data_IF_047778834406
#
_entry.id   IF_047778834406
#
_cell.length_a   1.000
_cell.length_b   1.000
_cell.length_c   1.000
_cell.angle_alpha   90.00
_cell.angle_beta   90.00
_cell.angle_gamma   90.00
#
_symmetry.space_group_name_H-M   'P 1'
#
loop_
_entity.id
_entity.type
_entity.pdbx_description
1 polymer ?
#
# COMPACT_ATOMS: atom_id res chain seq x y z
N UNK A 1 -11.11 -16.14 15.53
CA UNK A 1 -9.89 -16.04 13.97
C UNK A 1 -9.68 -14.29 14.20
N UNK A 2 -8.64 -14.11 15.17
CA UNK A 2 -7.57 -12.83 14.72
C UNK A 2 -7.09 -12.99 13.63
N UNK A 3 -7.40 -11.51 12.66
CA UNK A 3 -7.09 -11.96 11.47
C UNK A 3 -5.49 -11.58 11.39
N UNK A 4 -4.77 -12.39 10.67
CA UNK A 4 -3.27 -12.30 10.47
C UNK A 4 -3.15 -11.35 9.45
N UNK A 5 -3.80 -10.38 9.09
CA UNK A 5 -3.31 -9.14 8.24
C UNK A 5 -3.79 -7.45 8.99
N UNK A 6 -3.82 -8.00 10.36
CA UNK A 6 -4.02 -6.41 11.41
C UNK A 6 -3.04 -5.34 11.34
N UNK A 7 -1.81 -6.02 11.90
CA UNK A 7 -0.56 -5.36 12.26
C UNK A 7 0.25 -5.01 11.24
N UNK A 8 0.75 -5.44 9.93
CA UNK A 8 1.44 -5.24 8.89
C UNK A 8 0.93 -3.74 8.04
N UNK A 9 -0.43 -4.14 7.81
CA UNK A 9 -1.50 -3.00 6.71
C UNK A 9 -1.20 -1.90 7.66
N UNK A 10 -1.76 -1.95 8.93
CA UNK A 10 -1.51 -0.81 9.95
C UNK A 10 -0.33 0.09 9.58
N UNK A 11 0.75 -0.76 10.48
CA UNK A 11 2.17 -0.29 9.95
C UNK A 11 2.40 0.57 8.72
N UNK A 12 1.95 -0.09 7.65
CA UNK A 12 1.70 0.51 6.30
C UNK A 12 0.86 2.08 5.70
N UNK A 13 0.12 2.04 6.46
CA UNK A 13 -1.14 2.90 6.35
C UNK A 13 -0.37 4.02 7.40
N UNK A 14 0.21 3.76 8.42
CA UNK A 14 0.88 4.85 9.35
C UNK A 14 2.28 5.43 8.65
N UNK A 15 3.08 4.75 8.09
CA UNK A 15 4.59 5.25 7.14
C UNK A 15 4.01 6.03 5.89
N UNK A 16 3.10 5.31 5.15
CA UNK A 16 2.26 5.96 4.13
C UNK A 16 2.01 7.62 4.43
N UNK A 17 0.66 8.19 5.84
CA UNK A 17 1.28 9.37 6.48
C UNK A 17 2.00 10.16 6.77
N UNK A 18 3.11 9.39 7.57
CA UNK A 18 4.36 10.27 7.58
C UNK A 18 4.98 10.79 6.53
N UNK A 19 5.35 9.71 5.63
CA UNK A 19 5.79 9.78 4.09
C UNK A 19 5.18 11.25 2.92
N UNK A 20 3.77 11.21 3.75
CA UNK A 20 3.21 12.06 3.02
C UNK A 20 3.73 13.27 3.22
N UNK A 21 3.28 13.60 4.59
CA UNK A 21 3.77 14.61 5.87
C UNK A 21 4.82 15.39 5.17
N UNK A 22 6.12 14.66 5.18
CA UNK A 22 7.61 14.71 4.91
C UNK A 22 7.65 15.04 3.78
N UNK A 23 7.20 14.67 2.86
CA UNK A 23 7.21 14.79 1.30
C UNK A 23 6.86 16.30 1.31
N UNK A 24 5.63 17.07 2.31
CA UNK A 24 4.70 18.38 1.79
C UNK A 24 5.92 18.79 2.48
N UNK A 25 6.53 18.80 4.05
CA UNK A 25 7.32 19.21 4.20
C UNK A 25 8.61 19.62 3.92
N UNK A 26 9.25 18.42 2.81
CA UNK A 26 10.33 18.92 2.75
C UNK A 26 10.11 20.24 1.18
N UNK A 27 9.37 19.73 0.23
CA UNK A 27 8.72 20.93 -0.33
C UNK A 27 8.70 22.06 0.00
N UNK A 28 8.25 22.12 1.51
CA UNK A 28 8.51 23.50 2.02
C UNK A 28 9.48 24.17 2.41
N UNK A 29 10.52 23.27 2.44
CA UNK A 29 11.88 23.68 2.83
C UNK A 29 11.92 23.74 4.33
N UNK A 30 10.98 22.92 5.11
CA UNK A 30 10.58 23.14 6.43
C UNK A 30 11.42 21.88 7.60
N UNK A 31 11.82 21.02 7.43
CA UNK A 31 12.34 20.01 7.55
C UNK A 31 14.06 20.27 7.93
N UNK A 32 14.59 20.28 9.15
CA UNK A 32 15.70 20.24 9.69
C UNK A 32 16.20 18.96 9.52
N UNK A 33 17.93 18.65 9.32
CA UNK A 33 18.26 17.33 9.37
C UNK A 33 17.92 16.74 10.51
N UNK A 34 17.44 16.71 11.42
CA UNK A 34 17.11 15.84 12.63
C UNK A 34 15.37 15.09 12.44
N UNK A 35 14.77 16.13 11.82
CA UNK A 35 13.50 15.71 11.94
C UNK A 35 13.45 14.94 10.20
N UNK A 36 14.66 14.96 9.88
CA UNK A 36 14.65 13.98 8.48
C UNK A 36 14.63 12.31 8.91
N UNK A 37 15.31 12.40 10.57
CA UNK A 37 15.80 10.66 10.66
C UNK A 37 14.90 10.57 10.95
N UNK A 38 13.73 10.85 12.04
CA UNK A 38 12.38 10.05 12.71
C UNK A 38 11.88 9.47 11.41
N UNK A 39 11.45 9.85 10.22
CA UNK A 39 10.83 9.03 9.43
C UNK A 39 11.44 7.99 8.49
N UNK A 40 13.17 8.26 8.57
CA UNK A 40 13.79 7.49 8.14
C UNK A 40 14.04 6.25 9.02
N UNK A 41 13.85 6.39 10.28
CA UNK A 41 13.95 4.88 11.37
C UNK A 41 12.53 4.30 10.97
N UNK A 42 11.32 5.12 10.81
CA UNK A 42 10.16 4.49 10.99
C UNK A 42 10.05 3.66 9.49
N UNK A 43 10.71 3.86 9.02
CA UNK A 43 10.63 3.33 7.18
C UNK A 43 11.30 2.08 7.68
N UNK A 44 12.59 2.37 8.43
CA UNK A 44 13.45 1.23 8.38
C UNK A 44 12.78 -0.09 8.97
N UNK A 45 12.50 0.02 10.65
CA UNK A 45 11.87 -0.24 11.10
C UNK A 45 10.21 -0.95 10.44
N UNK A 46 9.84 -0.88 9.96
CA UNK A 46 8.75 -1.41 8.81
C UNK A 46 9.27 -2.32 7.68
N UNK A 47 10.66 -1.94 7.36
CA UNK A 47 11.26 -2.51 6.69
C UNK A 47 11.34 -4.47 6.87
N UNK A 48 11.41 -4.70 8.76
CA UNK A 48 11.83 -6.21 8.96
C UNK A 48 9.89 -6.83 9.16
N UNK A 49 9.04 -6.47 9.39
CA UNK A 49 8.16 -6.86 9.48
C UNK A 49 7.52 -7.26 7.70
N UNK A 50 7.82 -6.75 6.85
CA UNK A 50 7.29 -7.19 5.46
C UNK A 50 8.33 -7.72 4.67
N UNK A 51 9.45 -8.06 5.21
CA UNK A 51 10.10 -9.05 4.97
C UNK A 51 10.06 -10.73 5.58
N UNK A 52 9.81 -10.32 6.91
CA UNK A 52 9.20 -11.92 7.15
C UNK A 52 7.84 -12.19 6.55
N UNK A 53 6.82 -11.04 6.69
CA UNK A 53 5.57 -11.43 5.82
C UNK A 53 5.67 -11.61 4.27
N UNK A 54 6.58 -11.27 3.58
CA UNK A 54 7.25 -11.98 2.06
C UNK A 54 7.68 -12.96 2.58
N UNK A 55 8.68 -13.61 3.31
CA UNK A 55 9.21 -14.80 3.64
C UNK A 55 8.09 -15.95 4.12
N UNK A 56 7.01 -15.68 4.26
CA UNK A 56 5.92 -16.49 5.15
C UNK A 56 5.10 -16.41 4.04
N UNK A 57 4.71 -15.54 3.09
CA UNK A 57 4.26 -15.43 1.95
C UNK A 57 4.43 -17.05 0.81
N UNK A 58 2.90 -17.58 0.42
CA UNK A 58 3.56 -18.85 -0.13
C UNK A 58 3.87 -18.38 -1.99
N UNK A 59 5.39 -18.57 -1.88
CA UNK A 59 6.39 -18.11 -2.96
C UNK A 59 5.32 -17.98 -4.52
N UNK A 60 4.79 -16.78 -4.68
CA UNK A 60 4.69 -16.53 -6.00
C UNK A 60 3.35 -16.40 -6.51
N UNK A 61 2.34 -16.89 -5.95
CA UNK A 61 1.25 -17.38 -6.61
C UNK A 61 -0.13 -17.18 -6.00
N UNK A 62 -0.89 -16.01 -5.90
CA UNK A 62 -1.97 -15.71 -5.74
C UNK A 62 -2.36 -14.18 -6.03
N UNK A 63 -3.59 -14.13 -6.54
CA UNK A 63 -3.27 -12.71 -7.51
C UNK A 63 -3.39 -11.47 -7.41
N UNK A 64 -2.24 -10.62 -8.03
CA UNK A 64 -3.01 -9.64 -8.21
C UNK A 64 -3.21 -9.10 -9.65
N UNK A 65 -4.34 -10.09 -9.73
CA UNK A 65 -5.53 -9.73 -10.89
C UNK A 65 -6.59 -8.87 -10.54
N UNK A 66 -6.23 -7.50 -10.78
CA UNK A 66 -7.29 -6.36 -10.52
C UNK A 66 -8.70 -7.11 -11.74
N UNK A 67 -9.97 -8.26 -10.95
CA UNK A 67 -10.70 -8.43 -11.90
C UNK A 67 -12.05 -7.44 -11.31
N UNK A 68 -11.37 -6.21 -11.97
CA UNK A 68 -12.66 -5.58 -12.54
C UNK A 68 -12.94 -5.49 -13.55
N UNK A 69 -13.44 -6.90 -13.64
CA UNK A 69 -14.82 -7.40 -14.56
C UNK A 69 -15.89 -6.54 -14.70
N UNK A 70 -15.06 -5.29 -15.48
CA UNK A 70 -16.26 -3.76 -15.92
C UNK A 70 -16.83 -4.98 -17.20
N UNK A 71 -18.29 -5.25 -16.81
CA UNK A 71 -18.78 -6.22 -17.81
C UNK A 71 -19.26 -5.22 -18.69
N UNK A 72 -18.64 -5.28 -19.87
CA UNK A 72 -18.86 -4.58 -20.93
C UNK A 72 -20.32 -5.11 -21.49
N UNK A 73 -20.88 -4.16 -21.32
CA UNK A 73 -22.00 -3.92 -22.04
C UNK A 73 -22.23 -3.85 -23.36
N UNK A 74 -22.45 -4.90 -24.11
CA UNK A 74 -22.86 -4.86 -25.24
C UNK A 74 -24.20 -5.25 -25.10
N UNK A 75 -24.50 -4.03 -25.65
CA UNK A 75 -26.10 -3.30 -26.07
C UNK A 75 -26.47 -4.44 -27.68
N UNK A 76 -26.79 -5.83 -27.20
CA UNK A 76 -27.33 -6.32 -28.45
C UNK A 76 -28.90 -5.62 -28.57
N UNK A 77 -29.49 -4.64 -29.65
CA UNK A 77 -30.28 -4.39 -30.06
C UNK A 77 -30.48 -4.61 -31.31
N UNK A 78 -30.95 -6.02 -31.45
CA UNK A 78 -31.06 -6.86 -32.42
C UNK A 78 -33.12 -6.58 -32.42
N UNK A 79 -33.26 -5.69 -33.19
CA UNK A 79 -34.98 -5.39 -33.87
C UNK A 79 -35.01 -7.34 -34.87
N UNK A 80 -36.12 -6.91 -33.84
CA UNK A 80 -37.20 -7.95 -34.77
C UNK A 80 -38.30 -7.43 -35.25
N UNK A 81 -39.03 -7.92 -36.69
CA UNK A 81 -39.53 -7.20 -37.69
C UNK A 81 -41.57 -7.24 -37.13
#
# INVERSE_FOLDING_TARGET
MSGRNSQPAVSLTRCRWILEEVAHSLAADRMTATECRNPAEAVEALASPLREHGDHAPGGKAPLTNAHSVGSSTREGEIER
#
